data_IF_532952967021
#
_entry.id   IF_532952967021
#
_cell.length_a   1.000
_cell.length_b   1.000
_cell.length_c   1.000
_cell.angle_alpha   90.00
_cell.angle_beta   90.00
_cell.angle_gamma   90.00
#
_symmetry.space_group_name_H-M   'P 1'
#
loop_
_entity.id
_entity.type
_entity.pdbx_description
1 polymer ?
#
# COMPACT_ATOMS: atom_id res chain seq x y z
N UNK A 1 -19.12 -17.20 10.63
CA UNK A 1 -19.86 -16.54 11.27
C UNK A 1 -20.65 -15.31 11.07
N UNK A 2 -19.74 -13.82 11.28
CA UNK A 2 -19.99 -13.23 10.85
C UNK A 2 -20.56 -12.69 9.19
N UNK A 3 -19.86 -13.45 8.59
CA UNK A 3 -20.01 -13.59 6.82
C UNK A 3 -21.27 -13.84 7.23
N UNK A 4 -21.88 -15.09 7.41
CA UNK A 4 -23.19 -16.22 7.37
C UNK A 4 -24.10 -14.80 8.00
N UNK A 5 -24.29 -14.23 8.83
CA UNK A 5 -25.03 -13.89 9.62
C UNK A 5 -24.83 -11.90 8.98
N UNK A 6 -23.91 -11.42 8.27
CA UNK A 6 -24.17 -10.14 7.56
C UNK A 6 -24.12 -10.25 6.13
N UNK A 7 -24.14 -11.07 5.48
CA UNK A 7 -24.70 -11.90 3.92
C UNK A 7 -23.32 -10.97 3.07
N UNK A 8 -21.97 -10.36 3.85
CA UNK A 8 -21.13 -9.68 2.79
C UNK A 8 -20.09 -10.58 2.31
N UNK A 9 -19.47 -10.34 0.89
CA UNK A 9 -18.65 -11.24 0.36
C UNK A 9 -17.19 -10.69 0.66
N UNK A 10 -16.87 -9.59 1.57
CA UNK A 10 -15.87 -9.62 1.67
C UNK A 10 -15.16 -9.05 3.19
N UNK A 11 -13.85 -9.39 3.42
CA UNK A 11 -13.59 -9.37 4.91
C UNK A 11 -12.10 -8.71 4.80
N UNK A 12 -12.17 -8.13 5.74
CA UNK A 12 -10.59 -7.17 5.84
C UNK A 12 -9.64 -7.53 7.01
N UNK A 13 -8.72 -7.73 7.01
CA UNK A 13 -8.01 -7.25 8.05
C UNK A 13 -7.40 -6.18 8.53
N UNK A 14 -8.13 -5.59 9.81
CA UNK A 14 -7.89 -4.15 9.98
C UNK A 14 -6.49 -3.98 11.16
N UNK A 15 -5.77 -3.45 10.82
CA UNK A 15 -4.48 -3.43 11.63
C UNK A 15 -3.79 -2.10 11.43
N UNK A 16 -2.90 -1.09 11.98
CA UNK A 16 -1.73 -0.52 12.00
C UNK A 16 -1.05 -0.69 11.25
N UNK A 17 -0.44 -2.15 11.67
CA UNK A 17 0.28 -2.88 10.17
C UNK A 17 0.26 -4.25 10.10
N UNK A 18 -0.66 -4.46 8.98
CA UNK A 18 -0.95 -5.53 9.18
C UNK A 18 -0.07 -6.87 8.93
N UNK A 19 1.16 -6.91 8.00
CA UNK A 19 2.17 -7.38 7.92
C UNK A 19 3.28 -7.55 9.19
N UNK A 20 3.06 -6.73 10.01
CA UNK A 20 4.12 -6.92 10.95
C UNK A 20 3.36 -7.93 12.28
N UNK A 21 2.48 -8.77 11.43
CA UNK A 21 2.09 -10.08 13.05
C UNK A 21 2.92 -11.00 12.54
N UNK A 22 3.30 -11.87 13.66
CA UNK A 22 4.39 -12.47 13.11
C UNK A 22 4.07 -13.61 12.68
N UNK A 23 2.71 -14.25 12.75
CA UNK A 23 1.69 -14.96 12.22
C UNK A 23 0.79 -14.77 11.06
N UNK A 24 1.22 -14.08 10.46
CA UNK A 24 0.45 -13.45 9.20
C UNK A 24 -0.17 -14.33 8.49
N UNK A 25 1.31 -14.96 7.78
CA UNK A 25 1.49 -15.86 6.69
C UNK A 25 0.32 -16.93 7.26
N UNK A 26 0.16 -17.72 8.14
CA UNK A 26 -0.58 -18.49 8.46
C UNK A 26 -1.91 -17.76 8.60
N UNK A 27 -1.80 -16.70 9.75
CA UNK A 27 -3.29 -16.50 10.04
C UNK A 27 -4.14 -16.36 8.21
N UNK A 28 -3.66 -15.45 7.07
CA UNK A 28 -4.20 -15.04 6.30
C UNK A 28 -4.78 -16.33 5.11
N UNK A 29 -3.32 -17.76 5.08
CA UNK A 29 -3.58 -19.14 4.66
C UNK A 29 -4.93 -19.29 5.16
N UNK A 30 -5.06 -19.62 6.64
CA UNK A 30 -6.14 -20.44 7.47
C UNK A 30 -7.68 -19.61 7.17
N UNK A 31 -7.80 -18.31 7.22
CA UNK A 31 -8.98 -17.57 6.68
C UNK A 31 -8.94 -17.20 5.29
N UNK A 32 -8.17 -17.55 4.32
CA UNK A 32 -8.85 -18.01 2.50
C UNK A 32 -9.00 -19.33 3.02
N UNK A 33 -8.54 -20.07 3.27
CA UNK A 33 -8.74 -21.36 3.27
C UNK A 33 -10.66 -21.83 3.38
N UNK A 34 -10.86 -21.24 4.48
CA UNK A 34 -12.17 -21.11 5.41
C UNK A 34 -13.31 -19.94 4.50
N UNK A 35 -12.56 -19.38 3.24
CA UNK A 35 -13.22 -18.37 2.77
C UNK A 35 -12.98 -18.77 1.21
N UNK A 36 -12.72 -20.06 0.76
CA UNK A 36 -12.66 -20.98 -0.22
C UNK A 36 -13.72 -21.04 -1.34
N UNK A 37 -14.65 -22.00 -0.13
CA UNK A 37 -16.08 -22.24 -0.50
C UNK A 37 -16.83 -20.95 -1.14
N UNK A 38 -16.90 -19.84 -0.52
CA UNK A 38 -17.83 -19.00 -0.19
C UNK A 38 -17.17 -17.55 -1.35
N UNK A 39 -16.11 -17.85 -2.16
CA UNK A 39 -16.04 -16.60 -2.95
C UNK A 39 -15.67 -14.94 -2.15
N UNK A 40 -15.42 -15.51 -0.99
CA UNK A 40 -15.25 -14.14 -0.13
C UNK A 40 -14.01 -13.21 -0.56
N UNK A 41 -13.83 -12.13 -0.40
CA UNK A 41 -12.41 -11.46 -1.02
C UNK A 41 -11.91 -11.15 0.36
N UNK A 42 -10.54 -11.38 0.72
CA UNK A 42 -10.21 -10.78 1.54
C UNK A 42 -9.40 -9.80 1.34
N UNK A 43 -9.36 -8.61 2.06
CA UNK A 43 -8.83 -7.27 1.76
C UNK A 43 -7.86 -6.65 2.78
N UNK A 44 -6.68 -6.61 2.40
CA UNK A 44 -5.28 -6.26 3.47
C UNK A 44 -5.38 -4.39 3.10
N UNK A 45 -5.66 -3.43 3.71
CA UNK A 45 -5.70 -2.45 3.42
C UNK A 45 -4.41 -1.73 3.76
N UNK A 46 -3.50 -1.99 4.81
CA UNK A 46 -2.19 -1.34 5.57
C UNK A 46 -1.22 -2.64 4.95
N UNK A 47 -0.38 -2.68 4.13
CA UNK A 47 1.07 -3.55 3.68
C UNK A 47 1.74 -2.70 4.09
N UNK A 48 2.89 -3.33 4.55
CA UNK A 48 4.04 -2.52 4.42
C UNK A 48 4.87 -3.13 3.08
N UNK A 49 5.81 -2.62 2.37
CA UNK A 49 6.63 -2.68 1.56
C UNK A 49 7.60 -3.76 1.87
N UNK A 50 8.19 -3.40 2.91
CA UNK A 50 9.99 -4.13 3.54
C UNK A 50 9.56 -5.47 4.38
N UNK A 51 7.73 -5.84 4.84
CA UNK A 51 7.44 -6.84 5.48
C UNK A 51 6.28 -8.00 4.22
N UNK A 52 6.22 -7.57 3.52
CA UNK A 52 5.49 -8.25 2.33
C UNK A 52 5.65 -9.78 1.97
N UNK A 53 4.80 -10.36 2.09
CA UNK A 53 4.98 -11.94 2.02
C UNK A 53 4.42 -12.49 0.72
N UNK A 54 4.81 -12.87 -0.03
CA UNK A 54 4.51 -13.13 -1.80
C UNK A 54 3.73 -14.31 -1.42
N UNK A 55 4.16 -15.22 -0.36
CA UNK A 55 3.13 -15.98 -0.40
C UNK A 55 1.74 -15.68 -0.44
N UNK A 56 1.70 -14.97 0.61
CA UNK A 56 -0.22 -14.77 0.76
C UNK A 56 -0.52 -13.86 -0.02
N UNK A 57 0.35 -13.01 -1.03
CA UNK A 57 0.01 -12.53 -2.47
C UNK A 57 -0.76 -13.36 -3.22
N UNK A 58 -0.09 -14.80 -3.78
CA UNK A 58 -0.13 -15.64 -4.35
C UNK A 58 -1.83 -16.15 -4.36
N UNK A 59 -2.22 -16.37 -2.77
CA UNK A 59 -2.70 -17.16 -2.27
C UNK A 59 -4.15 -16.38 -2.22
N UNK A 60 -4.35 -14.91 -1.90
CA UNK A 60 -4.80 -14.38 -2.16
C UNK A 60 -5.36 -13.93 -4.04
N UNK A 61 -4.40 -13.95 -4.01
CA UNK A 61 -4.81 -13.85 -6.18
C UNK A 61 -5.84 -14.65 -6.69
N UNK A 62 -5.63 -16.38 -5.71
CA UNK A 62 -6.03 -17.23 -6.15
C UNK A 62 -8.29 -16.74 -5.99
N UNK A 63 -8.33 -16.08 -5.28
CA UNK A 63 -9.57 -16.10 -5.23
C UNK A 63 -10.30 -15.03 -5.43
N UNK A 64 -10.01 -13.83 -5.34
CA UNK A 64 -10.55 -12.59 -5.72
C UNK A 64 -9.63 -11.23 -5.78
N UNK A 65 -8.88 -10.30 -7.18
CA UNK A 65 -8.15 -9.46 -6.77
C UNK A 65 -8.80 -8.06 -6.41
N UNK A 66 -8.19 -7.79 -5.07
CA UNK A 66 -8.37 -6.44 -4.64
C UNK A 66 -7.45 -5.58 -5.13
N UNK A 67 -7.54 -4.48 -5.18
CA UNK A 67 -6.56 -3.38 -5.14
C UNK A 67 -5.49 -3.32 -4.01
N UNK A 68 -4.32 -3.28 -4.41
CA UNK A 68 -2.65 -3.34 -3.35
C UNK A 68 -3.16 -1.75 -2.78
N UNK A 69 -3.05 -1.34 -1.80
CA UNK A 69 -2.55 0.18 -1.26
C UNK A 69 -1.15 -0.14 -0.34
N UNK A 70 -0.52 0.80 -0.84
CA UNK A 70 0.71 0.96 -0.12
C UNK A 70 1.03 2.34 0.65
N UNK A 71 1.60 2.14 1.61
CA UNK A 71 1.86 3.56 2.37
C UNK A 71 3.15 3.65 2.69
N UNK A 72 4.03 4.53 1.42
CA UNK A 72 5.34 4.47 1.69
C UNK A 72 5.13 5.82 2.71
N UNK A 73 5.26 5.80 3.62
CA UNK A 73 5.34 6.99 5.03
C UNK A 73 6.14 8.07 4.10
N UNK A 74 5.89 9.62 4.27
CA UNK A 74 7.22 10.23 4.14
C UNK A 74 8.44 9.75 4.61
N UNK A 75 9.46 10.51 3.64
CA UNK A 75 10.92 10.83 3.71
C UNK A 75 11.48 10.19 2.51
N UNK A 76 12.81 10.86 2.32
CA UNK A 76 13.56 10.64 1.29
C UNK A 76 14.13 9.20 1.28
N UNK A 77 14.80 8.95 2.36
CA UNK A 77 15.27 7.35 2.38
C UNK A 77 14.61 5.92 2.04
N UNK A 78 13.35 6.56 2.80
CA UNK A 78 12.42 5.54 2.40
C UNK A 78 11.55 5.42 0.98
N UNK A 79 11.34 6.42 0.91
CA UNK A 79 11.13 7.01 -0.79
C UNK A 79 12.06 5.96 -1.47
N UNK A 80 13.64 6.09 -1.48
CA UNK A 80 14.84 5.30 -2.56
C UNK A 80 14.40 3.73 -2.15
N UNK A 81 14.42 3.71 -0.89
CA UNK A 81 14.32 2.24 -0.41
C UNK A 81 12.83 1.56 -0.96
N UNK A 82 11.85 2.21 -1.09
CA UNK A 82 10.55 1.75 -2.53
C UNK A 82 10.96 1.88 -3.68
N UNK A 83 11.70 2.72 -4.11
CA UNK A 83 11.95 2.87 -5.86
C UNK A 83 12.83 1.48 -5.51
N UNK A 84 14.10 1.23 -5.04
CA UNK A 84 15.13 -0.15 -4.30
C UNK A 84 14.36 -0.84 -4.60
N UNK A 85 12.74 -1.53 -3.91
CA UNK A 85 12.35 -2.42 -3.60
C UNK A 85 11.41 -2.43 -5.18
N UNK A 86 11.86 -2.07 -5.87
CA UNK A 86 10.80 -2.16 -7.12
C UNK A 86 10.47 -3.73 -8.01
N UNK A 87 11.08 -4.66 -6.74
CA UNK A 87 10.67 -6.51 -6.69
C UNK A 87 9.59 -6.48 -6.28
N UNK A 88 9.18 -6.60 -5.47
CA UNK A 88 7.53 -6.20 -5.10
C UNK A 88 6.64 -5.56 -5.79
N UNK A 89 6.73 -4.57 -6.34
CA UNK A 89 5.78 -3.91 -7.25
C UNK A 89 5.63 -4.53 -8.57
N UNK A 90 7.39 -5.45 -8.68
CA UNK A 90 7.17 -6.01 -10.32
C UNK A 90 6.91 -7.41 -10.16
N UNK A 91 6.86 -8.02 -9.14
CA UNK A 91 6.03 -9.41 -9.01
C UNK A 91 4.82 -8.95 -9.08
N UNK A 92 4.40 -8.26 -7.98
CA UNK A 92 2.69 -7.76 -8.09
C UNK A 92 2.11 -7.54 -9.29
N UNK A 93 2.87 -7.01 -10.19
CA UNK A 93 2.49 -6.83 -11.40
C UNK A 93 2.32 -7.93 -12.57
N UNK A 94 3.62 -9.13 -12.43
CA UNK A 94 3.72 -10.31 -12.75
C UNK A 94 2.69 -11.11 -12.38
N UNK A 95 2.09 -11.18 -11.49
CA UNK A 95 0.96 -11.71 -10.28
C UNK A 95 -0.44 -11.51 -10.95
N UNK A 96 -0.20 -9.66 -11.67
CA UNK A 96 -1.64 -9.50 -12.38
C UNK A 96 -2.45 -8.83 -11.67
N UNK A 97 -1.64 -8.06 -10.56
CA UNK A 97 -2.26 -7.11 -10.11
C UNK A 97 -1.97 -5.51 -10.67
N UNK A 98 -3.71 -5.01 -11.10
CA UNK A 98 -3.98 -4.10 -12.10
C UNK A 98 -4.62 -2.32 -11.27
N UNK A 99 -4.31 -2.65 -9.93
CA UNK A 99 -4.44 -1.09 -9.20
C UNK A 99 -3.77 -1.54 -7.87
N UNK A 100 -2.79 -0.47 -8.26
CA UNK A 100 -1.83 -0.28 -6.89
C UNK A 100 -1.99 1.50 -6.46
N UNK A 101 -2.50 1.59 -5.50
CA UNK A 101 -2.73 2.68 -4.33
C UNK A 101 -1.48 2.95 -3.33
N UNK A 102 -1.03 4.51 -3.61
CA UNK A 102 -0.01 4.72 -3.10
C UNK A 102 -0.69 5.95 -2.22
N UNK A 103 -0.14 6.41 -0.61
CA UNK A 103 -0.74 7.46 0.37
C UNK A 103 1.03 7.92 0.73
N UNK A 104 0.91 8.88 0.31
CA UNK A 104 1.58 9.78 0.86
C UNK A 104 1.40 10.85 1.71
N UNK A 105 2.53 11.52 2.67
CA UNK A 105 1.73 12.80 3.24
C UNK A 105 3.00 13.97 3.09
N UNK A 106 2.87 14.93 2.85
CA UNK A 106 3.42 16.00 2.42
C UNK A 106 3.37 17.51 3.53
N UNK A 107 4.54 17.75 3.62
CA UNK A 107 4.62 19.36 4.38
C UNK A 107 5.44 18.70 6.33
N UNK A 108 6.15 17.12 5.91
CA UNK A 108 7.31 17.44 7.31
C UNK A 108 7.73 17.97 7.52
N UNK A 109 8.07 18.26 8.72
CA UNK A 109 9.62 19.07 9.37
C UNK A 109 10.69 18.88 7.94
N UNK A 110 11.92 19.27 7.74
CA UNK A 110 12.66 19.29 6.86
C UNK A 110 12.70 18.85 5.09
N UNK A 111 11.01 17.98 5.14
CA UNK A 111 10.96 17.86 3.39
C UNK A 111 11.43 18.98 2.60
N UNK A 112 12.05 18.38 1.93
CA UNK A 112 12.34 19.23 0.59
C UNK A 112 11.73 19.13 -1.03
N UNK A 113 11.83 20.06 -2.16
CA UNK A 113 11.77 19.78 -3.15
C UNK A 113 11.95 18.39 -3.88
N UNK A 114 12.96 17.96 -3.36
CA UNK A 114 13.50 16.75 -4.24
C UNK A 114 12.58 15.48 -3.78
N UNK A 115 12.46 15.49 -2.53
CA UNK A 115 11.16 14.83 -1.57
C UNK A 115 9.77 14.76 -2.06
N UNK A 116 9.14 15.81 -2.92
CA UNK A 116 8.05 15.86 -3.86
C UNK A 116 8.19 15.12 -4.85
N UNK A 117 8.98 15.99 -5.74
CA UNK A 117 9.42 15.07 -6.48
C UNK A 117 9.94 13.78 -6.87
N UNK A 118 10.20 13.11 -5.75
CA UNK A 118 10.36 11.64 -5.58
C UNK A 118 8.55 11.02 -5.66
N UNK A 119 7.78 11.82 -5.42
CA UNK A 119 6.69 10.97 -5.08
C UNK A 119 6.48 10.85 -6.23
N UNK A 120 6.19 12.13 -7.79
CA UNK A 120 5.97 11.79 -8.88
C UNK A 120 7.05 10.08 -9.58
N UNK A 121 8.12 10.64 -9.09
CA UNK A 121 9.58 9.77 -9.97
C UNK A 121 8.82 8.12 -9.18
N UNK A 122 8.49 7.59 -8.30
CA UNK A 122 7.41 7.01 -7.87
C UNK A 122 6.57 6.50 -8.84
N UNK A 123 5.69 6.58 -8.67
CA UNK A 123 4.92 6.43 -9.72
C UNK A 123 5.09 6.43 -11.23
N UNK A 124 6.23 6.90 -12.05
CA UNK A 124 6.65 6.90 -13.27
C UNK A 124 7.30 5.74 -13.16
N UNK A 125 7.90 5.32 -12.02
CA UNK A 125 8.29 3.91 -11.91
C UNK A 125 8.14 2.71 -11.88
N UNK A 126 6.71 3.12 -11.18
CA UNK A 126 6.08 2.05 -11.41
C UNK A 126 5.28 1.67 -12.63
N UNK A 127 4.55 2.46 -13.16
CA UNK A 127 4.23 2.62 -14.84
C UNK A 127 5.85 1.90 -15.82
N UNK A 128 6.74 1.93 -15.72
CA UNK A 128 7.92 1.77 -16.23
C UNK A 128 8.21 0.42 -16.09
N UNK A 129 7.84 0.03 -14.75
CA UNK A 129 7.84 -1.69 -14.38
C UNK A 129 6.54 -2.23 -15.34
N UNK A 130 5.40 -1.61 -15.28
CA UNK A 130 4.10 -2.63 -15.72
C UNK A 130 4.74 -2.61 -17.43
N UNK A 131 5.02 -1.63 -17.96
CA UNK A 131 5.68 -1.64 -19.53
C UNK A 131 6.95 -2.95 -19.55
N UNK A 132 7.55 -2.88 -18.68
CA UNK A 132 8.83 -3.91 -18.64
C UNK A 132 8.52 -5.15 -18.74
N UNK A 133 7.36 -5.60 -17.70
CA UNK A 133 6.66 -6.51 -17.33
C UNK A 133 5.95 -7.05 -18.62
N UNK A 134 5.24 -6.35 -19.82
CA UNK A 134 5.19 -6.43 -20.99
C UNK A 134 3.37 -6.90 -20.78
N UNK A 135 2.79 -7.49 -19.56
CA UNK A 135 1.15 -7.54 -19.35
C UNK A 135 0.58 -6.62 -19.91
N UNK A 136 -0.33 -6.98 -20.90
CA UNK A 136 -1.16 -5.98 -21.24
C UNK A 136 -2.46 -5.98 -20.07
N UNK A 137 -3.22 -5.33 -20.72
CA UNK A 137 -4.52 -4.76 -20.17
C UNK A 137 -4.35 -3.47 -19.28
N UNK A 138 -5.42 -3.24 -18.91
CA UNK A 138 -5.80 -1.20 -17.90
C UNK A 138 -4.79 -1.59 -16.74
N UNK A 139 -4.16 -0.74 -16.70
CA UNK A 139 -3.37 -0.56 -15.26
C UNK A 139 -3.66 0.71 -14.51
N UNK A 140 -3.73 0.97 -13.51
CA UNK A 140 -4.21 2.03 -12.55
C UNK A 140 -2.87 2.51 -11.34
N UNK A 141 -2.38 3.66 -11.48
CA UNK A 141 -1.66 4.16 -10.32
C UNK A 141 -3.00 5.05 -9.58
N UNK A 142 -2.59 5.09 -8.55
CA UNK A 142 -3.00 5.96 -7.72
C UNK A 142 -2.48 6.72 -6.77
N UNK A 143 -2.52 8.06 -6.58
CA UNK A 143 -1.20 8.78 -5.69
C UNK A 143 -2.41 9.75 -4.92
N UNK A 144 -2.48 9.19 -3.43
CA UNK A 144 -3.25 10.25 -2.68
C UNK A 144 -2.24 10.36 -1.76
N UNK A 145 -2.25 11.88 -1.73
CA UNK A 145 -1.14 12.89 -0.68
C UNK A 145 -2.12 13.71 0.03
N UNK A 146 -1.81 13.59 1.34
CA UNK A 146 -2.53 13.83 2.51
C UNK A 146 -1.40 15.23 3.69
N UNK A 147 -1.69 16.20 4.37
CA UNK A 147 -0.68 16.91 4.38
C UNK A 147 -0.68 16.05 5.80
N UNK A 148 0.80 17.01 6.10
CA UNK A 148 1.10 16.38 7.84
C UNK A 148 0.71 17.46 8.52
N UNK A 149 0.14 16.85 9.50
CA UNK A 149 -0.60 16.94 10.77
C UNK A 149 -0.12 16.92 12.25
N UNK A 150 1.10 17.81 12.71
CA UNK A 150 1.21 17.62 14.38
C UNK A 150 -0.10 16.65 15.02
N UNK A 151 0.51 15.80 15.54
CA UNK A 151 -0.44 15.14 16.57
C UNK A 151 0.51 15.06 18.43
N UNK A 152 -0.46 15.57 19.35
CA UNK A 152 -0.41 15.58 20.56
C UNK A 152 0.22 14.07 20.66
N UNK A 153 1.44 13.59 21.76
CA UNK A 153 1.59 12.50 21.92
C UNK A 153 2.72 11.87 20.78
N UNK A 154 2.95 12.64 19.83
CA UNK A 154 3.77 12.29 19.04
C UNK A 154 5.19 13.49 19.15
N UNK A 155 6.61 12.41 18.54
CA UNK A 155 7.54 13.13 18.47
C UNK A 155 7.19 14.88 17.50
N UNK A 156 6.68 14.90 17.07
CA UNK A 156 6.43 16.01 16.39
C UNK A 156 5.45 16.68 16.52
N UNK A 157 4.79 16.53 17.84
CA UNK A 157 3.71 17.47 18.41
C UNK A 157 3.89 19.05 18.40
N UNK A 158 5.29 19.10 18.65
CA UNK A 158 5.83 20.48 19.07
C UNK A 158 6.06 21.15 17.18
N UNK A 159 6.33 20.86 16.59
CA UNK A 159 6.61 21.19 15.41
C UNK A 159 5.18 21.68 14.17
N UNK A 160 5.61 22.83 13.29
CA UNK A 160 4.52 23.72 13.23
C UNK A 160 3.89 23.21 11.70
N UNK A 161 2.67 22.87 11.36
CA UNK A 161 1.96 22.74 10.00
C UNK A 161 2.10 23.93 8.87
N UNK A 162 2.40 23.21 8.10
CA UNK A 162 2.71 24.43 6.82
C UNK A 162 1.55 25.24 6.70
N UNK A 163 1.33 26.03 5.88
CA UNK A 163 0.35 26.79 5.81
C UNK A 163 -0.45 27.07 4.76
N UNK A 164 -1.56 26.97 3.91
CA UNK A 164 -2.24 27.15 2.75
C UNK A 164 -1.47 27.73 1.57
N UNK A 165 -0.47 28.53 1.68
CA UNK A 165 0.17 29.56 0.95
C UNK A 165 1.27 28.03 0.45
N UNK A 166 1.90 28.05 1.66
CA UNK A 166 3.46 26.78 1.50
C UNK A 166 2.48 25.60 0.59
N UNK A 167 1.37 24.84 0.68
CA UNK A 167 1.13 23.85 -0.35
C UNK A 167 0.61 24.10 -1.55
N UNK A 168 0.11 25.55 -1.80
CA UNK A 168 0.29 25.96 -3.12
C UNK A 168 1.04 26.46 -3.96
N UNK A 169 2.56 26.69 -3.44
CA UNK A 169 3.70 26.18 -3.82
C UNK A 169 4.13 25.02 -4.87
#
# INVERSE_FOLDING_TARGET
RQLDTTGHDELSLLSLSTSDYSDFEALATSVMDKCADRNVALSLPSLRLDSFSFTVLQEIQKYRKSGLTFAPEAGTQRLRDVINKGIAVRQAIELGWNNIKLYFMIGHPTETDEDLEGIADIAKRILQIKKEVGKGGRFNVTVSVSNFVPKAFTPFQWMGQNSLEEFRC
#
